data_IF_548728401821
#
_entry.id   IF_548728401821
#
_cell.length_a   1.000
_cell.length_b   1.000
_cell.length_c   1.000
_cell.angle_alpha   90.00
_cell.angle_beta   90.00
_cell.angle_gamma   90.00
#
_symmetry.space_group_name_H-M   'P 1'
#
loop_
_entity.id
_entity.type
_entity.pdbx_description
1 polymer ?
#
# COMPACT_ATOMS: atom_id res chain seq x y z
N UNK A 1 -24.51 8.29 4.85
CA UNK A 1 -23.50 7.77 5.75
C UNK A 1 -21.92 7.14 5.74
N UNK A 2 -21.11 8.08 6.06
CA UNK A 2 -19.81 7.57 5.77
C UNK A 2 -19.35 6.81 6.85
N UNK A 3 -18.63 5.36 6.61
CA UNK A 3 -17.94 4.44 6.85
C UNK A 3 -16.44 4.53 7.21
N UNK A 4 -16.75 4.24 9.03
CA UNK A 4 -14.93 5.07 9.12
C UNK A 4 -14.19 3.81 9.25
N UNK A 5 -12.88 3.78 9.17
CA UNK A 5 -12.10 2.75 8.83
C UNK A 5 -10.93 3.66 10.27
N UNK A 6 -10.56 2.83 11.01
CA UNK A 6 -9.23 2.82 11.85
C UNK A 6 -8.37 2.09 11.37
N UNK A 7 -7.16 2.13 11.28
CA UNK A 7 -5.68 1.82 11.02
C UNK A 7 -5.06 1.73 11.92
N UNK A 8 -4.47 0.48 12.93
CA UNK A 8 -3.83 0.57 14.52
C UNK A 8 -2.62 -0.68 14.16
N UNK A 9 -1.41 0.71 14.66
CA UNK A 9 -0.56 -0.17 15.07
C UNK A 9 -0.02 -0.76 15.97
N UNK A 10 -0.65 -1.54 16.55
CA UNK A 10 -1.17 -1.85 17.92
C UNK A 10 -2.42 -2.05 18.61
N UNK A 11 -2.65 -2.56 19.67
CA UNK A 11 -3.88 -2.74 20.28
C UNK A 11 -4.28 -1.34 20.94
N UNK A 12 -3.11 -0.18 21.33
CA UNK A 12 -3.89 1.31 22.05
C UNK A 12 -3.66 2.34 20.62
N UNK A 13 -3.77 2.39 19.87
CA UNK A 13 -3.48 3.23 18.35
C UNK A 13 -4.61 3.52 17.92
N UNK A 14 -5.71 4.68 19.09
CA UNK A 14 -6.54 4.80 18.11
C UNK A 14 -6.37 6.48 18.04
N UNK A 15 -7.31 7.15 17.04
CA UNK A 15 -7.19 8.28 17.19
C UNK A 15 -7.91 9.11 18.08
N UNK A 16 -8.28 10.04 18.64
CA UNK A 16 -8.56 10.90 19.69
C UNK A 16 -10.32 10.95 19.53
N UNK A 17 -11.20 10.30 20.18
CA UNK A 17 -12.40 10.22 19.80
C UNK A 17 -13.44 11.53 19.58
N UNK A 18 -12.95 12.20 19.65
CA UNK A 18 -13.28 13.73 19.66
C UNK A 18 -13.07 14.28 18.01
N UNK A 19 -12.00 13.53 17.28
CA UNK A 19 -11.66 13.45 15.59
C UNK A 19 -12.32 12.63 15.28
N UNK A 20 -13.49 11.28 15.83
CA UNK A 20 -14.16 10.16 15.12
C UNK A 20 -15.66 10.54 14.84
N UNK A 21 -16.85 10.98 13.99
CA UNK A 21 -17.91 10.77 13.73
C UNK A 21 -18.60 9.91 14.89
N UNK A 22 -18.53 8.83 14.29
CA UNK A 22 -19.05 7.54 14.95
C UNK A 22 -18.03 6.34 15.96
N UNK A 23 -17.64 6.89 16.50
CA UNK A 23 -16.07 5.88 17.19
C UNK A 23 -16.64 4.47 17.74
N UNK A 24 -18.11 4.28 18.21
CA UNK A 24 -18.09 3.27 18.36
C UNK A 24 -18.70 2.14 17.40
N UNK A 25 -19.12 2.50 15.79
CA UNK A 25 -19.34 1.99 15.06
C UNK A 25 -17.34 2.02 14.04
N UNK A 26 -17.14 2.66 14.54
CA UNK A 26 -15.99 2.81 13.49
C UNK A 26 -15.51 1.03 13.34
N UNK A 27 -15.22 0.70 12.25
CA UNK A 27 -14.61 -0.42 11.95
C UNK A 27 -12.95 -0.17 12.10
N UNK A 28 -11.91 -1.42 12.51
CA UNK A 28 -10.57 -1.35 12.31
C UNK A 28 -10.03 -2.66 12.15
N UNK A 29 -9.22 -2.28 11.52
CA UNK A 29 -7.89 -2.71 10.58
C UNK A 29 -6.94 -2.84 11.60
N UNK A 30 -6.31 -4.13 12.20
CA UNK A 30 -4.98 -4.45 12.95
C UNK A 30 -4.13 -4.59 11.83
N UNK A 31 -2.92 -3.35 11.98
CA UNK A 31 -1.75 -3.33 10.99
C UNK A 31 -0.56 -4.45 10.96
N UNK A 32 -0.40 -4.50 12.54
CA UNK A 32 0.47 -5.43 13.72
C UNK A 32 -0.48 -6.19 14.39
N UNK A 33 -0.46 -7.49 13.89
CA UNK A 33 -1.04 -8.10 14.66
C UNK A 33 -0.71 -8.24 16.40
N UNK A 34 -1.37 -9.10 17.02
CA UNK A 34 -1.25 -9.39 18.44
C UNK A 34 -0.17 -9.83 18.87
N UNK A 35 0.61 -10.98 18.42
CA UNK A 35 1.72 -11.26 18.36
C UNK A 35 3.09 -10.73 17.33
N UNK A 36 2.94 -9.39 16.85
CA UNK A 36 3.67 -8.40 16.38
C UNK A 36 4.25 -8.56 15.34
N UNK A 37 3.51 -9.53 14.47
CA UNK A 37 3.64 -9.54 13.22
C UNK A 37 2.89 -8.76 12.20
N UNK A 38 2.83 -8.53 11.04
CA UNK A 38 2.39 -7.41 10.23
C UNK A 38 1.24 -8.20 9.52
N UNK A 39 0.44 -7.77 9.75
CA UNK A 39 -1.13 -8.36 9.06
C UNK A 39 -0.96 -8.36 7.28
N UNK A 40 -2.16 -8.23 7.13
CA UNK A 40 -2.46 -8.29 5.56
C UNK A 40 -1.11 -8.96 4.58
N UNK A 41 -0.48 -9.48 4.62
CA UNK A 41 0.53 -10.41 3.77
C UNK A 41 2.17 -8.91 3.58
N UNK A 42 1.59 -8.73 4.64
CA UNK A 42 3.02 -7.19 4.80
C UNK A 42 4.40 -7.38 4.94
N UNK A 43 3.84 -8.90 5.91
CA UNK A 43 5.27 -8.90 6.13
C UNK A 43 6.18 -9.84 5.51
N UNK A 44 5.63 -10.76 4.60
CA UNK A 44 6.29 -11.22 3.33
C UNK A 44 6.65 -10.21 2.23
N UNK A 45 6.07 -9.49 2.08
CA UNK A 45 6.62 -8.04 1.56
C UNK A 45 7.97 -7.16 1.79
N UNK A 46 7.60 -7.44 3.03
CA UNK A 46 8.73 -6.71 4.21
C UNK A 46 10.38 -7.34 4.23
N UNK A 47 10.02 -8.42 4.04
CA UNK A 47 11.19 -9.89 4.44
C UNK A 47 11.42 -9.99 2.81
N UNK A 48 10.72 -9.98 1.64
CA UNK A 48 11.18 -10.01 -0.13
C UNK A 48 11.94 -8.16 -0.14
N UNK A 49 11.64 -7.51 0.34
CA UNK A 49 12.11 -5.98 0.30
C UNK A 49 14.04 -6.30 1.18
N UNK A 50 13.66 -6.97 2.48
CA UNK A 50 15.01 -7.31 3.06
C UNK A 50 16.31 -8.14 2.40
N UNK A 51 15.56 -9.40 1.34
CA UNK A 51 15.73 -10.11 0.95
C UNK A 51 16.85 -9.22 -0.21
N UNK A 52 16.27 -8.31 -0.84
CA UNK A 52 16.66 -7.82 -1.96
C UNK A 52 18.10 -6.83 -1.39
N UNK A 53 18.65 -6.66 0.24
CA UNK A 53 19.00 -5.86 0.76
C UNK A 53 18.58 -4.43 0.51
N UNK A 54 16.98 -3.84 0.44
CA UNK A 54 16.57 -2.69 0.13
C UNK A 54 16.02 -2.30 1.83
N UNK A 55 16.45 -0.93 1.89
CA UNK A 55 15.81 -0.32 3.18
C UNK A 55 14.66 0.94 2.98
N UNK A 56 13.42 0.44 3.11
CA UNK A 56 12.54 1.25 2.63
C UNK A 56 12.61 2.47 3.20
N UNK A 57 11.86 3.80 2.61
CA UNK A 57 12.31 4.86 3.84
C UNK A 57 10.72 4.85 4.13
N UNK A 58 10.78 5.34 5.17
CA UNK A 58 9.39 6.12 6.48
C UNK A 58 8.25 6.14 5.47
N UNK A 59 8.36 6.98 4.68
CA UNK A 59 7.27 7.53 3.39
C UNK A 59 6.86 6.48 2.65
N UNK A 60 7.95 5.36 2.15
CA UNK A 60 7.48 4.22 1.69
C UNK A 60 6.70 3.31 2.17
N UNK A 61 7.05 3.25 3.57
CA UNK A 61 6.33 2.29 4.47
C UNK A 61 4.60 2.98 4.65
N UNK A 62 4.68 4.35 5.34
CA UNK A 62 3.64 5.35 5.26
C UNK A 62 2.51 4.77 3.74
N UNK A 63 3.07 4.54 2.29
CA UNK A 63 2.82 4.88 1.53
C UNK A 63 1.63 3.24 1.36
N UNK A 64 2.85 2.20 1.63
CA UNK A 64 2.21 0.96 1.92
C UNK A 64 1.02 0.80 2.80
N UNK A 65 1.09 1.25 4.02
CA UNK A 65 -0.38 1.56 5.21
C UNK A 65 -1.15 1.67 4.50
N UNK A 66 -0.97 2.97 3.74
CA UNK A 66 -2.14 4.00 2.71
C UNK A 66 -2.52 2.96 2.14
N UNK A 67 -2.32 1.95 1.56
CA UNK A 67 -2.18 1.25 0.13
C UNK A 67 -3.42 -0.07 0.52
N UNK A 68 -2.76 -0.34 1.58
CA UNK A 68 -3.34 -1.57 2.49
C UNK A 68 -4.99 -1.62 3.14
N UNK A 69 -5.17 -0.30 3.65
CA UNK A 69 -5.92 0.34 4.04
C UNK A 69 -6.94 0.80 3.35
N UNK A 70 -6.64 1.37 1.91
CA UNK A 70 -7.55 1.58 0.90
C UNK A 70 -8.23 -0.25 0.73
N UNK A 71 -7.47 -1.16 0.37
CA UNK A 71 -7.84 -2.20 -0.18
C UNK A 71 -8.76 -3.14 0.99
N UNK A 72 -8.01 -2.77 2.35
CA UNK A 72 -8.77 -3.38 3.70
C UNK A 72 -10.24 -3.04 3.42
N UNK A 73 -10.18 -1.98 3.15
CA UNK A 73 -11.56 -0.74 3.33
C UNK A 73 -12.25 -1.53 2.38
N UNK A 74 -12.01 -1.51 0.61
CA UNK A 74 -12.70 -1.51 -0.40
C UNK A 74 -13.56 -3.22 -0.19
N UNK A 75 -12.47 -3.88 0.22
CA UNK A 75 -12.77 -5.17 0.32
C UNK A 75 -13.47 -5.66 1.23
N UNK A 76 -13.94 -4.74 2.34
CA UNK A 76 -14.50 -5.81 3.62
C UNK A 76 -16.04 -5.07 3.40
N UNK A 77 -16.62 -4.11 2.05
CA UNK A 77 -17.88 -3.79 1.70
C UNK A 77 -18.13 -4.29 1.02
N UNK A 78 -19.38 -5.05 1.48
CA UNK A 78 -20.35 -5.06 -0.17
C UNK A 78 -21.29 -3.84 -0.38
N UNK A 79 -21.00 -3.45 -1.66
CA UNK A 79 -22.06 -2.61 -2.59
C UNK A 79 -23.58 -2.57 -2.62
N UNK A 80 -23.52 -3.86 -2.27
CA UNK A 80 -25.28 -4.00 -2.62
C UNK A 80 -25.80 -3.62 -1.64
N UNK A 81 -25.26 -3.88 0.03
CA UNK A 81 -25.57 -4.10 1.14
C UNK A 81 -25.98 -2.48 2.11
N UNK A 82 -25.53 -1.71 1.36
CA UNK A 82 -25.14 -0.75 2.32
C UNK A 82 -24.78 0.86 1.89
N UNK A 83 -25.04 1.49 0.31
CA UNK A 83 -25.75 2.34 0.07
C UNK A 83 -27.16 2.89 -0.45
N UNK A 84 -27.53 4.06 -0.34
CA UNK A 84 -28.76 4.56 -0.73
C UNK A 84 -29.12 4.56 -2.06
N UNK A 85 -28.07 4.39 -2.96
CA UNK A 85 -28.03 4.43 -4.66
C UNK A 85 -27.67 2.96 -4.97
N UNK A 86 -27.26 1.95 -4.05
CA UNK A 86 -26.89 1.03 -4.30
C UNK A 86 -25.37 1.13 -5.32
N UNK A 87 -24.43 1.96 -5.13
CA UNK A 87 -23.28 1.98 -5.83
C UNK A 87 -22.39 2.71 -5.14
N UNK A 88 -22.43 3.74 -4.86
CA UNK A 88 -21.32 5.02 -4.57
C UNK A 88 -21.55 4.48 -2.50
N UNK A 89 -20.33 4.41 -2.50
CA UNK A 89 -19.58 4.38 -0.71
C UNK A 89 -18.90 5.88 -0.45
N UNK A 90 -19.24 5.84 0.80
CA UNK A 90 -18.43 7.04 1.47
C UNK A 90 -17.64 6.25 2.35
N UNK A 91 -15.95 6.37 2.22
CA UNK A 91 -15.24 6.00 3.29
C UNK A 91 -14.25 7.36 3.49
N UNK A 92 -14.00 7.43 5.42
CA UNK A 92 -12.80 7.58 6.17
C UNK A 92 -12.03 6.98 6.68
N UNK A 93 -10.69 7.68 6.65
CA UNK A 93 -10.06 6.35 6.53
C UNK A 93 -9.18 7.31 7.95
N UNK A 94 -8.76 6.86 8.80
CA UNK A 94 -7.69 7.20 9.93
C UNK A 94 -6.49 6.71 10.20
N UNK A 95 -5.76 6.78 9.18
CA UNK A 95 -4.38 6.53 8.71
C UNK A 95 -3.53 6.72 9.78
N UNK A 96 -2.42 6.16 10.31
CA UNK A 96 -1.07 6.25 11.00
C UNK A 96 0.32 6.25 10.32
N UNK A 97 0.78 7.66 10.13
CA UNK A 97 1.95 7.94 9.27
C UNK A 97 3.39 8.79 10.05
N UNK A 98 4.08 8.50 9.11
CA UNK A 98 5.63 9.29 9.91
C UNK A 98 5.32 10.62 9.92
N UNK A 99 4.81 11.02 8.96
CA UNK A 99 4.86 12.91 8.68
C UNK A 99 3.37 13.44 8.56
N UNK A 100 1.88 13.29 9.45
CA UNK A 100 1.12 13.58 8.93
C UNK A 100 0.80 14.88 8.22
N UNK A 101 2.02 16.26 8.00
CA UNK A 101 1.25 17.25 7.74
C UNK A 101 1.66 17.03 6.26
N UNK A 102 2.95 16.29 6.06
CA UNK A 102 3.34 16.49 4.03
C UNK A 102 2.20 15.12 3.84
N UNK A 103 1.40 14.25 4.39
CA UNK A 103 0.57 13.76 3.71
C UNK A 103 -0.98 14.39 3.72
N UNK A 104 -1.41 15.05 4.84
CA UNK A 104 -2.22 16.00 4.60
C UNK A 104 -2.20 16.94 3.33
N UNK A 105 -0.66 17.33 3.30
CA UNK A 105 -1.01 18.23 1.82
C UNK A 105 -1.24 17.53 0.30
N UNK A 106 -1.03 15.88 0.50
CA UNK A 106 -1.72 15.25 -0.60
C UNK A 106 -2.85 14.60 -0.52
N UNK A 107 -3.73 14.92 0.30
CA UNK A 107 -5.19 14.34 1.01
C UNK A 107 -5.82 14.71 -0.09
N UNK A 108 -5.75 15.71 -0.81
CA UNK A 108 -6.91 16.00 -2.11
C UNK A 108 -6.63 15.49 -3.55
N UNK A 109 -5.45 15.28 -3.65
CA UNK A 109 -4.55 14.55 -4.54
C UNK A 109 -5.12 12.82 -4.78
N UNK A 110 -5.06 12.35 -3.45
CA UNK A 110 -5.33 10.92 -2.91
C UNK A 110 -6.91 10.57 -3.24
N UNK A 111 -7.78 11.74 -2.68
CA UNK A 111 -9.23 11.30 -2.65
C UNK A 111 -9.94 11.88 -4.07
N UNK A 112 -9.41 12.16 -5.05
CA UNK A 112 -9.72 13.06 -6.61
C UNK A 112 -8.99 11.18 -7.33
N UNK A 113 -8.20 10.88 -7.22
CA UNK A 113 -7.42 9.17 -7.68
C UNK A 113 -8.36 7.93 -7.46
N UNK A 114 -8.75 8.17 -5.86
CA UNK A 114 -9.05 7.48 -5.59
C UNK A 114 -10.44 7.21 -5.98
N UNK A 115 -11.38 8.68 -6.09
CA UNK A 115 -12.77 8.80 -6.43
C UNK A 115 -12.64 8.33 -7.92
N UNK A 116 -11.74 8.44 -8.52
CA UNK A 116 -12.04 8.34 -10.17
C UNK A 116 -11.51 6.94 -9.89
N UNK A 117 -11.01 5.98 -9.77
CA UNK A 117 -10.58 4.66 -9.68
C UNK A 117 -11.52 3.83 -9.35
N UNK A 118 -12.27 4.07 -7.90
CA UNK A 118 -13.75 3.49 -7.62
C UNK A 118 -14.89 3.37 -7.70
N UNK A 119 -15.17 4.91 -8.49
CA UNK A 119 -16.52 5.52 -8.01
C UNK A 119 -17.02 6.06 -6.36
N UNK A 120 -16.31 5.76 -5.63
CA UNK A 120 -16.16 5.86 -4.10
C UNK A 120 -15.76 7.11 -3.80
N UNK A 121 -16.34 7.86 -2.60
CA UNK A 121 -16.11 8.89 -1.79
C UNK A 121 -15.03 8.87 -0.90
N UNK A 122 -13.69 9.09 -1.06
CA UNK A 122 -12.77 8.73 -0.28
C UNK A 122 -12.54 9.64 1.03
N UNK A 123 -12.12 9.76 2.04
CA UNK A 123 -11.70 10.91 3.22
C UNK A 123 -10.35 10.53 3.72
N UNK A 124 -9.15 11.23 3.85
CA UNK A 124 -8.28 10.35 4.86
C UNK A 124 -8.10 11.59 5.99
N UNK A 125 -7.86 11.25 6.67
CA UNK A 125 -7.59 11.53 8.54
C UNK A 125 -6.01 11.50 8.82
N UNK A 126 -5.01 11.78 8.60
CA UNK A 126 -3.71 11.43 8.41
C UNK A 126 -3.43 11.95 10.14
N UNK A 127 -2.31 10.97 10.78
CA UNK A 127 -2.83 11.07 12.62
C UNK A 127 -1.30 10.57 12.22
N UNK A 128 -0.07 11.09 13.64
CA UNK A 128 1.02 10.66 14.11
C UNK A 128 1.27 8.98 13.88
N UNK A 129 2.29 8.13 14.07
CA UNK A 129 2.17 6.98 14.15
C UNK A 129 2.64 7.18 16.07
N UNK A 130 1.99 5.83 16.48
CA UNK A 130 2.53 5.98 17.62
C UNK A 130 3.96 5.53 18.52
N UNK A 131 4.16 6.22 19.47
CA UNK A 131 5.40 6.53 19.73
C UNK A 131 6.64 5.27 19.58
N UNK A 132 5.99 4.49 19.89
CA UNK A 132 6.95 2.78 19.45
C UNK A 132 7.19 2.50 18.26
N UNK A 133 6.64 3.02 17.22
CA UNK A 133 5.88 2.41 15.81
C UNK A 133 6.54 4.00 14.95
N UNK A 134 7.23 4.76 15.58
CA UNK A 134 7.89 6.48 14.95
C UNK A 134 8.60 5.87 13.98
N UNK A 135 9.42 4.93 13.91
CA UNK A 135 10.26 4.40 12.83
C UNK A 135 9.63 2.82 12.13
N UNK A 136 9.51 2.25 11.48
CA UNK A 136 9.30 0.94 10.99
C UNK A 136 10.17 0.50 9.90
N UNK A 137 11.16 1.41 9.36
CA UNK A 137 12.49 0.69 8.50
C UNK A 137 13.35 -0.09 9.16
N UNK A 138 13.90 -1.25 9.51
CA UNK A 138 14.87 -1.81 9.69
C UNK A 138 15.83 -1.01 9.19
N UNK A 139 17.11 -0.50 9.91
CA UNK A 139 18.29 -0.23 9.88
C UNK A 139 19.12 -1.50 8.93
N UNK A 140 18.53 -2.32 8.65
CA UNK A 140 19.91 -3.32 7.53
C UNK A 140 20.48 -2.65 7.24
N UNK A 141 22.11 -2.64 6.58
CA UNK A 141 23.00 -2.32 5.81
C UNK A 141 22.57 -2.71 4.07
N UNK A 142 21.92 -1.99 4.14
CA UNK A 142 21.25 -1.83 2.72
C UNK A 142 22.73 -2.22 1.88
N UNK A 143 22.53 -3.40 0.84
CA UNK A 143 23.16 -3.54 -0.49
C UNK A 143 22.82 -2.62 -1.46
N UNK A 144 23.40 -1.66 -1.64
CA UNK A 144 23.11 -0.81 -3.01
C UNK A 144 23.28 -1.97 -4.05
N UNK A 145 21.58 -1.38 -4.46
CA UNK A 145 21.44 -2.07 -6.06
C UNK A 145 21.65 -1.06 -7.08
N UNK A 146 23.18 -1.53 -7.23
CA UNK A 146 23.83 -0.52 -8.21
C UNK A 146 23.50 -0.91 -9.59
N UNK A 147 23.28 -2.29 -9.74
CA UNK A 147 22.77 -2.80 -10.87
C UNK A 147 21.92 -2.19 -11.66
N UNK A 148 20.43 -1.35 -11.40
CA UNK A 148 19.54 -0.78 -11.44
C UNK A 148 19.64 0.65 -11.57
N UNK A 149 18.97 0.96 -12.38
CA UNK A 149 18.70 2.64 -12.35
C UNK A 149 17.57 3.09 -12.96
N UNK A 150 16.63 2.44 -13.06
CA UNK A 150 15.36 2.38 -13.33
C UNK A 150 14.23 1.40 -12.71
N UNK A 151 12.70 1.41 -12.08
CA UNK A 151 11.54 0.64 -11.74
C UNK A 151 10.88 0.85 -13.08
N UNK A 152 10.27 -0.52 -13.00
CA UNK A 152 9.46 -0.57 -13.94
C UNK A 152 8.06 -1.43 -13.46
N UNK A 153 7.13 -1.41 -13.20
CA UNK A 153 5.77 -2.26 -13.34
C UNK A 153 5.40 -3.47 -14.63
N UNK A 154 5.66 -4.53 -13.76
CA UNK A 154 5.74 -5.48 -15.33
C UNK A 154 4.62 -6.31 -15.11
N UNK A 155 3.46 -6.30 -15.59
CA UNK A 155 2.22 -6.78 -15.70
C UNK A 155 2.38 -8.26 -16.37
N UNK A 156 2.97 -9.02 -17.11
CA UNK A 156 3.23 -10.02 -18.03
C UNK A 156 2.35 -9.83 -19.41
N UNK A 157 1.74 -8.26 -19.45
CA UNK A 157 1.01 -8.30 -20.76
C UNK A 157 1.64 -7.09 -21.82
N UNK A 158 1.33 -7.09 -22.88
CA UNK A 158 1.65 -6.49 -23.86
C UNK A 158 2.81 -4.99 -24.24
N UNK A 159 1.63 -4.23 -23.11
CA UNK A 159 2.06 -3.18 -22.38
C UNK A 159 3.24 -3.16 -21.82
N UNK A 160 3.21 -3.74 -20.88
CA UNK A 160 4.21 -3.96 -20.00
C UNK A 160 5.84 -4.55 -20.53
N UNK A 161 5.42 -5.59 -21.38
CA UNK A 161 6.78 -6.06 -22.44
C UNK A 161 7.24 -4.95 -23.13
N UNK A 162 6.39 -3.88 -24.11
CA UNK A 162 6.55 -2.57 -24.71
C UNK A 162 7.51 -1.90 -23.78
N UNK A 163 7.30 -1.32 -22.83
CA UNK A 163 7.84 -0.08 -22.11
C UNK A 163 9.29 -1.07 -21.86
N UNK A 164 8.80 -2.33 -21.24
CA UNK A 164 10.28 -2.60 -20.83
C UNK A 164 11.80 -2.84 -22.07
N UNK A 165 11.12 -3.58 -23.17
CA UNK A 165 12.03 -3.73 -24.25
C UNK A 165 12.80 -1.96 -24.67
N UNK A 166 11.75 -0.72 -24.54
CA UNK A 166 12.21 0.47 -24.32
C UNK A 166 13.18 1.24 -23.95
N UNK A 167 12.77 0.39 -22.52
CA UNK A 167 13.83 1.26 -20.82
C UNK A 167 15.04 0.44 -21.86
N UNK A 168 15.22 -0.97 -22.23
CA UNK A 168 16.42 -1.76 -22.41
C UNK A 168 17.14 -0.73 -23.67
N UNK A 169 16.38 -0.19 -24.84
CA UNK A 169 16.48 0.18 -25.96
C UNK A 169 17.22 1.64 -25.89
N UNK A 170 16.80 2.77 -24.58
CA UNK A 170 17.33 3.57 -24.17
C UNK A 170 18.62 3.36 -23.65
N UNK A 171 19.47 1.99 -23.23
CA UNK A 171 20.22 1.76 -22.32
C UNK A 171 20.04 1.80 -20.84
N UNK A 172 19.01 1.90 -20.40
CA UNK A 172 18.57 1.51 -18.83
C UNK A 172 18.46 0.11 -18.16
N UNK A 173 18.71 -0.16 -17.02
CA UNK A 173 18.51 -1.32 -16.10
C UNK A 173 17.14 -1.18 -15.43
N UNK A 174 16.18 -1.74 -16.00
CA UNK A 174 14.96 -1.36 -15.30
C UNK A 174 15.19 -2.70 -13.92
N UNK A 175 14.63 -2.62 -13.44
CA UNK A 175 14.30 -3.50 -11.48
C UNK A 175 12.29 -3.56 -12.44
N UNK A 176 12.24 -4.62 -12.99
CA UNK A 176 10.70 -5.64 -13.13
C UNK A 176 10.16 -5.59 -11.67
N UNK A 177 9.20 -5.12 -11.95
CA UNK A 177 8.67 -5.47 -10.46
C UNK A 177 6.82 -6.19 -10.95
N UNK A 178 6.47 -7.41 -10.38
CA UNK A 178 5.07 -8.07 -10.85
C UNK A 178 4.55 -7.97 -9.65
N UNK A 179 3.05 -7.63 -10.15
CA UNK A 179 2.07 -7.69 -9.09
C UNK A 179 1.18 -9.56 -9.55
N UNK A 180 1.41 -10.05 -7.78
CA UNK A 180 0.90 -11.75 -8.05
C UNK A 180 -0.49 -11.85 -6.84
N UNK A 181 -1.12 -11.71 -7.80
CA UNK A 181 -2.69 -11.95 -7.26
C UNK A 181 -3.32 -13.37 -6.68
N UNK A 182 -3.22 -14.32 -7.78
CA UNK A 182 -3.90 -15.69 -7.73
C UNK A 182 -2.67 -16.64 -8.86
N UNK A 183 -2.54 -18.08 -8.60
CA UNK A 183 -2.23 -19.25 -9.43
C UNK A 183 -1.73 -18.25 -10.71
N UNK A 184 -2.97 -18.13 -11.32
CA UNK A 184 -2.71 -17.36 -12.83
C UNK A 184 -1.50 -16.63 -13.47
N UNK A 185 -1.14 -15.69 -12.32
CA UNK A 185 -0.34 -14.90 -12.85
C UNK A 185 1.34 -15.33 -12.47
N UNK A 186 1.31 -16.38 -11.32
CA UNK A 186 2.87 -16.89 -11.16
C UNK A 186 3.00 -17.26 -12.93
N UNK A 187 2.58 -18.08 -13.62
CA UNK A 187 2.83 -18.86 -15.01
C UNK A 187 3.34 -17.84 -16.17
N UNK A 188 2.67 -16.55 -16.00
CA UNK A 188 3.31 -15.32 -16.69
C UNK A 188 4.75 -15.14 -16.30
N UNK A 189 4.43 -14.59 -15.06
CA UNK A 189 6.07 -13.85 -14.14
C UNK A 189 6.81 -15.04 -14.14
N UNK A 190 7.11 -16.62 -14.00
CA UNK A 190 7.74 -17.23 -14.07
C UNK A 190 8.27 -17.76 -15.32
N UNK A 191 7.66 -17.49 -16.55
CA UNK A 191 8.31 -17.29 -17.99
C UNK A 191 9.53 -16.61 -18.30
N UNK A 192 9.20 -15.26 -17.53
CA UNK A 192 10.16 -14.18 -17.89
C UNK A 192 10.96 -13.92 -16.84
N UNK A 193 11.15 -14.81 -15.62
CA UNK A 193 12.03 -14.61 -14.61
C UNK A 193 13.33 -15.19 -14.91
N UNK A 194 13.53 -16.51 -15.97
CA UNK A 194 14.45 -17.27 -15.99
C UNK A 194 15.11 -16.24 -17.05
N UNK A 195 14.28 -15.05 -17.58
CA UNK A 195 15.68 -14.50 -19.15
C UNK A 195 16.13 -13.28 -18.83
N UNK A 196 15.79 -12.60 -17.26
CA UNK A 196 16.40 -11.36 -16.96
C UNK A 196 17.33 -11.88 -16.05
N UNK A 197 17.53 -12.75 -15.42
CA UNK A 197 18.70 -13.41 -14.87
C UNK A 197 20.29 -14.02 -15.38
N UNK A 198 20.41 -13.93 -16.27
CA UNK A 198 21.25 -14.16 -17.23
C UNK A 198 22.10 -12.90 -18.52
N UNK A 199 23.26 -12.10 -17.76
CA UNK A 199 24.40 -11.55 -18.22
C UNK A 199 24.09 -10.17 -17.26
#
# INVERSE_FOLDING_TARGET
>A
MSIEYVIQLGPKDMPKSSAMENANLAKRIDFINPEGGLAIGVQTLLDEVDQLGLTPSETAIDLFILAAAVFGSDTSYDRERLTEDNWTRQFRLFVPVSEPDKWNHSASHLNQMLQFLTGDFWEFVFRSRPKKHKSLANKADSIPLTDYDTVSLFSGGLDSLIGAIDLLNEGKKPLLVSHYWDGRGRNAADKYQGTACLN
#
